data_IF_055875012313
#
_entry.id   IF_055875012313
#
_cell.length_a   1.000
_cell.length_b   1.000
_cell.length_c   1.000
_cell.angle_alpha   90.00
_cell.angle_beta   90.00
_cell.angle_gamma   90.00
#
_symmetry.space_group_name_H-M   'P 1'
#
loop_
_entity.id
_entity.type
_entity.pdbx_description
1 polymer ?
#
# COMPACT_ATOMS: atom_id res chain seq x y z
N UNK A 1 3.23 -27.88 24.93
CA UNK A 1 4.12 -28.77 25.59
C UNK A 1 2.94 -30.26 24.99
N UNK A 2 3.48 -31.69 25.02
CA UNK A 2 2.77 -32.62 24.58
C UNK A 2 2.40 -34.03 25.41
N UNK A 3 1.64 -33.29 26.57
CA UNK A 3 1.66 -34.04 27.88
C UNK A 3 1.52 -35.82 27.60
N UNK A 4 0.68 -36.39 26.41
CA UNK A 4 0.90 -37.66 26.36
C UNK A 4 1.66 -38.08 25.88
N UNK A 5 2.51 -37.46 25.50
CA UNK A 5 4.28 -37.87 24.91
C UNK A 5 5.08 -37.86 26.37
N UNK A 6 5.34 -36.69 26.85
CA UNK A 6 5.74 -35.86 28.26
C UNK A 6 5.91 -37.11 29.43
N UNK A 7 4.40 -37.36 29.94
CA UNK A 7 4.18 -38.10 31.23
C UNK A 7 4.37 -39.75 31.03
N UNK A 8 4.73 -40.06 32.06
CA UNK A 8 4.85 -39.30 33.81
C UNK A 8 6.46 -38.83 33.16
N UNK A 9 6.68 -37.72 34.04
CA UNK A 9 8.12 -37.22 34.02
C UNK A 9 8.80 -37.66 34.46
N UNK A 10 10.70 -37.98 34.84
CA UNK A 10 11.23 -38.24 35.23
C UNK A 10 12.51 -37.78 34.89
N UNK A 11 13.58 -38.11 36.27
CA UNK A 11 14.78 -37.75 36.32
C UNK A 11 14.99 -39.37 35.74
N UNK A 12 15.49 -38.88 34.66
CA UNK A 12 16.91 -40.99 34.23
C UNK A 12 18.16 -40.08 33.89
N UNK A 13 18.78 -41.56 33.53
CA UNK A 13 20.41 -41.29 33.06
C UNK A 13 20.31 -41.60 31.42
N UNK A 14 21.04 -41.15 30.76
CA UNK A 14 20.54 -40.96 29.33
C UNK A 14 20.77 -42.75 28.26
N UNK A 15 21.31 -43.64 29.77
CA UNK A 15 21.30 -44.88 29.20
C UNK A 15 20.09 -45.77 29.35
N UNK A 16 19.73 -45.21 30.33
CA UNK A 16 17.95 -46.03 31.05
C UNK A 16 17.03 -46.02 29.54
N UNK A 17 16.50 -47.31 29.77
CA UNK A 17 15.49 -47.51 28.73
C UNK A 17 14.00 -46.73 29.89
N UNK A 18 13.32 -45.58 29.09
CA UNK A 18 12.08 -45.02 29.26
C UNK A 18 10.99 -46.09 29.75
N UNK A 19 10.56 -47.03 28.88
CA UNK A 19 9.57 -48.01 29.25
C UNK A 19 10.15 -49.14 29.98
N UNK A 20 11.38 -48.96 30.53
CA UNK A 20 11.55 -50.40 31.63
C UNK A 20 11.34 -49.25 32.69
N UNK A 21 11.62 -48.12 32.77
CA UNK A 21 11.12 -47.14 34.09
C UNK A 21 9.60 -46.82 34.07
N UNK A 22 8.49 -46.71 33.06
CA UNK A 22 7.00 -46.37 32.87
C UNK A 22 7.79 -45.07 32.84
N UNK A 23 8.18 -44.44 32.24
CA UNK A 23 8.19 -42.55 31.78
C UNK A 23 8.04 -42.34 30.31
N UNK A 24 7.85 -41.24 30.01
CA UNK A 24 7.20 -40.43 29.28
C UNK A 24 8.72 -39.34 28.64
N UNK A 25 8.74 -38.61 27.58
CA UNK A 25 9.95 -38.49 27.30
C UNK A 25 10.04 -36.67 27.44
N UNK A 26 9.70 -36.72 29.02
CA UNK A 26 9.92 -35.51 29.55
C UNK A 26 10.88 -35.78 30.98
N UNK A 27 11.91 -34.92 30.69
CA UNK A 27 13.24 -35.60 31.79
C UNK A 27 13.17 -34.50 32.93
N UNK A 28 12.40 -34.27 33.27
CA UNK A 28 12.42 -33.33 34.24
C UNK A 28 13.32 -32.09 34.81
N UNK A 29 14.00 -31.53 33.42
CA UNK A 29 14.87 -31.01 33.92
C UNK A 29 14.93 -29.28 33.91
N UNK A 30 13.70 -28.85 34.02
CA UNK A 30 12.88 -27.91 34.74
C UNK A 30 13.44 -26.55 32.96
N UNK A 31 14.21 -26.27 32.76
CA UNK A 31 15.03 -25.46 31.59
C UNK A 31 13.94 -24.99 30.67
N UNK A 32 13.11 -25.64 30.61
CA UNK A 32 11.35 -24.53 29.93
C UNK A 32 10.94 -23.70 30.56
N UNK A 33 11.40 -23.86 31.88
CA UNK A 33 10.62 -22.81 32.83
C UNK A 33 11.99 -21.68 33.13
N UNK A 34 13.04 -22.16 32.90
CA UNK A 34 14.24 -21.06 33.56
C UNK A 34 14.14 -20.22 32.44
N UNK A 35 14.33 -20.44 31.11
CA UNK A 35 14.28 -19.48 29.84
C UNK A 35 12.97 -19.07 29.77
N UNK A 36 11.85 -19.34 30.21
CA UNK A 36 10.70 -18.67 30.27
C UNK A 36 10.39 -16.77 30.79
N UNK A 37 10.57 -16.06 30.15
CA UNK A 37 10.47 -14.49 30.39
C UNK A 37 9.55 -14.61 31.32
N UNK A 38 8.28 -15.00 31.23
CA UNK A 38 7.38 -14.80 32.03
C UNK A 38 6.94 -15.79 33.36
N UNK A 39 7.87 -16.27 33.28
CA UNK A 39 7.99 -17.78 34.09
C UNK A 39 7.39 -18.40 34.66
N UNK A 40 6.58 -18.71 33.52
CA UNK A 40 5.13 -20.09 33.43
C UNK A 40 6.21 -21.20 33.42
N UNK A 41 5.37 -22.24 33.75
CA UNK A 41 6.15 -23.78 33.20
C UNK A 41 4.65 -23.97 32.04
N UNK A 42 5.03 -24.13 31.10
CA UNK A 42 4.56 -24.46 29.95
C UNK A 42 4.03 -25.99 30.07
N UNK A 43 4.35 -27.16 30.83
CA UNK A 43 4.71 -28.29 31.31
C UNK A 43 2.66 -28.46 31.84
N UNK A 44 2.31 -27.66 32.55
CA UNK A 44 1.17 -27.07 32.86
C UNK A 44 -0.26 -26.89 32.19
N UNK A 45 0.40 -27.00 30.63
CA UNK A 45 -0.37 -26.16 29.82
C UNK A 45 -0.34 -25.18 29.28
N UNK A 46 -1.41 -24.90 28.64
CA UNK A 46 -1.21 -23.19 27.96
C UNK A 46 -1.80 -22.13 29.23
N UNK A 47 -0.74 -21.80 29.19
CA UNK A 47 -0.99 -20.33 30.46
C UNK A 47 -1.21 -18.99 29.39
N UNK A 48 -2.24 -17.99 30.43
CA UNK A 48 -2.46 -16.52 29.86
C UNK A 48 -0.97 -15.77 29.86
N UNK A 49 -0.25 -15.85 30.45
CA UNK A 49 0.83 -15.08 30.79
C UNK A 49 1.94 -15.73 29.63
N UNK A 50 1.26 -16.77 28.41
CA UNK A 50 2.48 -16.97 27.51
C UNK A 50 2.10 -15.86 26.53
N UNK A 51 3.83 -15.17 26.32
CA UNK A 51 3.75 -14.32 24.98
C UNK A 51 4.22 -15.01 23.65
N UNK A 52 4.13 -16.36 23.32
CA UNK A 52 4.54 -17.18 22.23
C UNK A 52 5.95 -16.66 21.92
N UNK A 53 6.66 -16.80 22.66
CA UNK A 53 8.16 -16.70 22.26
C UNK A 53 8.90 -17.57 21.69
N UNK A 54 8.65 -18.75 22.10
CA UNK A 54 9.00 -20.43 21.75
C UNK A 54 10.83 -20.71 22.51
N UNK A 55 10.92 -19.27 23.72
CA UNK A 55 12.49 -20.39 24.21
C UNK A 55 12.23 -21.74 24.87
N UNK A 56 10.90 -21.84 25.13
CA UNK A 56 10.95 -22.84 26.13
C UNK A 56 10.64 -24.13 24.95
N UNK A 57 10.60 -24.08 23.57
CA UNK A 57 10.63 -25.16 22.87
C UNK A 57 11.76 -25.31 22.15
N UNK A 58 12.78 -23.98 22.06
CA UNK A 58 13.82 -24.67 21.42
C UNK A 58 15.13 -25.43 22.14
N UNK A 59 14.86 -24.60 23.87
CA UNK A 59 15.64 -25.41 25.32
C UNK A 59 15.41 -26.68 25.39
N UNK A 60 13.97 -27.00 25.20
CA UNK A 60 13.50 -28.61 24.77
C UNK A 60 13.86 -29.70 24.06
N UNK A 61 14.19 -28.93 22.79
CA UNK A 61 14.98 -29.50 21.54
C UNK A 61 16.01 -29.96 21.73
N UNK A 62 16.93 -28.85 22.76
CA UNK A 62 18.04 -28.98 23.09
C UNK A 62 18.07 -30.29 23.71
N UNK A 63 17.81 -30.16 24.46
CA UNK A 63 17.70 -31.50 25.88
C UNK A 63 17.68 -32.67 25.41
N UNK A 64 16.20 -32.97 24.47
CA UNK A 64 15.94 -34.03 23.61
C UNK A 64 17.05 -34.58 22.79
N UNK A 65 17.41 -33.56 21.93
CA UNK A 65 18.56 -33.96 21.05
C UNK A 65 20.00 -34.52 22.13
N UNK A 66 20.16 -34.44 23.08
CA UNK A 66 21.53 -34.58 24.17
C UNK A 66 21.03 -36.01 24.68
N UNK A 67 19.51 -36.34 24.85
CA UNK A 67 19.40 -37.04 25.49
C UNK A 67 19.07 -38.80 24.55
N UNK A 68 18.82 -38.34 22.96
CA UNK A 68 18.87 -38.74 22.24
C UNK A 68 16.99 -39.23 22.13
N UNK A 69 16.24 -38.41 22.14
CA UNK A 69 14.71 -38.35 21.84
C UNK A 69 14.03 -37.33 20.90
N UNK A 70 13.12 -37.80 20.00
CA UNK A 70 12.67 -36.90 18.83
C UNK A 70 12.12 -35.45 19.62
N UNK A 71 12.45 -34.46 18.68
CA UNK A 71 11.82 -32.88 18.77
C UNK A 71 10.82 -32.95 18.96
N UNK A 72 10.17 -31.67 19.38
CA UNK A 72 8.84 -31.15 19.48
C UNK A 72 8.49 -31.75 21.12
N UNK A 73 8.90 -31.83 22.06
CA UNK A 73 7.71 -32.26 23.12
C UNK A 73 7.09 -30.98 23.88
N UNK A 74 7.50 -29.66 23.34
CA UNK A 74 7.35 -28.46 23.08
C UNK A 74 6.97 -27.72 21.69
N UNK A 75 5.73 -27.43 20.94
CA UNK A 75 6.21 -27.43 19.52
C UNK A 75 5.00 -26.25 19.72
N UNK A 76 5.27 -25.49 18.43
CA UNK A 76 4.26 -24.47 18.01
C UNK A 76 2.83 -25.55 16.93
N UNK A 77 1.86 -25.83 17.92
CA UNK A 77 0.31 -26.78 17.45
C UNK A 77 -0.38 -26.07 18.17
N UNK A 78 -2.12 -26.14 17.40
CA UNK A 78 -3.04 -25.76 18.30
C UNK A 78 -3.49 -26.88 19.05
N UNK A 79 -4.61 -26.99 19.96
CA UNK A 79 -4.46 -27.65 20.85
C UNK A 79 -5.53 -28.84 20.31
N UNK A 80 -6.03 -28.24 19.14
CA UNK A 80 -7.06 -29.46 18.37
C UNK A 80 -5.89 -30.24 17.46
N UNK A 81 -5.11 -29.70 17.19
CA UNK A 81 -3.73 -30.36 16.42
C UNK A 81 -3.12 -31.59 17.54
N UNK A 82 -3.10 -31.08 18.64
CA UNK A 82 -2.32 -31.75 19.97
C UNK A 82 -3.21 -33.01 19.76
N UNK A 83 -4.33 -32.48 20.52
CA UNK A 83 -5.69 -33.61 20.92
C UNK A 83 -5.52 -34.26 19.87
N UNK A 84 -5.82 -34.64 18.61
CA UNK A 84 -6.23 -35.11 17.16
C UNK A 84 -4.82 -35.68 17.00
N UNK A 85 -3.34 -35.53 17.73
CA UNK A 85 -2.67 -36.52 16.57
C UNK A 85 -2.11 -36.10 15.92
N UNK A 86 -1.98 -35.09 15.55
CA UNK A 86 -1.83 -34.38 13.70
C UNK A 86 -1.23 -34.42 13.26
N UNK A 87 -0.46 -35.46 12.03
CA UNK A 87 0.93 -34.49 11.53
C UNK A 87 0.56 -33.22 10.75
N UNK A 88 1.96 -32.76 10.46
CA UNK A 88 2.26 -31.48 10.00
C UNK A 88 1.54 -31.26 8.58
N UNK A 89 1.39 -32.21 7.67
CA UNK A 89 0.35 -32.04 6.38
C UNK A 89 -0.84 -32.11 7.14
N UNK A 90 -1.51 -32.95 7.88
CA UNK A 90 -2.69 -32.73 8.24
C UNK A 90 -3.26 -31.30 9.11
N UNK A 91 -2.24 -31.01 9.57
CA UNK A 91 -2.74 -29.26 9.87
C UNK A 91 -2.40 -28.22 8.87
N UNK A 92 -2.20 -28.46 7.79
CA UNK A 92 -1.77 -27.79 6.76
C UNK A 92 -3.01 -27.45 5.79
N UNK A 93 -3.62 -29.01 5.53
CA UNK A 93 -4.60 -29.29 5.24
C UNK A 93 -5.79 -28.26 5.51
N UNK A 94 -5.99 -28.49 7.15
CA UNK A 94 -6.98 -27.79 7.60
C UNK A 94 -7.12 -26.33 7.53
N UNK A 95 -5.91 -25.83 7.31
CA UNK A 95 -6.09 -24.58 6.90
C UNK A 95 -6.23 -23.73 5.56
N UNK A 96 -6.16 -25.06 4.66
CA UNK A 96 -6.96 -24.59 3.32
C UNK A 96 -8.42 -25.22 3.24
N UNK A 97 -8.87 -24.40 4.40
CA UNK A 97 -10.43 -25.02 4.25
C UNK A 97 -11.41 -23.69 3.54
N UNK A 98 -12.32 -24.25 2.67
CA UNK A 98 -13.19 -23.45 2.08
C UNK A 98 -13.77 -21.86 2.26
N UNK A 99 -13.69 -21.47 3.48
CA UNK A 99 -13.94 -20.08 4.45
C UNK A 99 -12.32 -19.29 4.58
N UNK A 100 -11.54 -20.05 4.87
CA UNK A 100 -10.19 -19.40 4.83
C UNK A 100 -9.92 -18.62 3.35
N UNK A 101 -9.42 -20.10 2.28
CA UNK A 101 -9.62 -19.61 0.82
C UNK A 101 -10.71 -18.21 0.56
N UNK A 102 -11.78 -18.40 1.00
CA UNK A 102 -12.71 -17.47 0.50
C UNK A 102 -12.29 -15.75 1.22
N UNK A 103 -12.00 -15.91 2.21
CA UNK A 103 -11.54 -14.83 2.94
C UNK A 103 -10.02 -14.52 2.81
N UNK A 104 -9.22 -15.15 2.33
CA UNK A 104 -8.28 -14.57 1.67
C UNK A 104 -8.18 -14.08 0.37
N UNK A 105 -9.12 -14.94 -0.67
CA UNK A 105 -8.93 -14.66 -1.36
C UNK A 105 -9.75 -13.35 -2.09
N UNK A 106 -10.92 -13.12 -1.01
CA UNK A 106 -11.13 -11.64 -0.51
C UNK A 106 -10.37 -10.65 -0.44
N UNK A 107 -9.12 -10.61 0.72
CA UNK A 107 -8.15 -10.10 0.85
C UNK A 107 -7.78 -10.02 -0.51
N UNK A 108 -7.01 -10.64 -0.95
CA UNK A 108 -5.78 -10.42 -1.76
C UNK A 108 -6.82 -9.30 -3.12
N UNK A 109 -7.89 -9.68 -2.91
CA UNK A 109 -8.33 -8.95 -4.58
C UNK A 109 -8.57 -7.50 -4.00
N UNK A 110 -8.98 -7.13 -2.68
CA UNK A 110 -9.31 -5.76 -2.14
C UNK A 110 -7.30 -5.27 -2.31
N UNK A 111 -7.01 -6.11 -2.08
CA UNK A 111 -5.09 -5.47 -1.57
C UNK A 111 -4.92 -5.18 -3.52
N UNK A 112 -4.90 -6.02 -4.47
CA UNK A 112 -5.03 -5.74 -5.44
C UNK A 112 -5.23 -4.75 -5.98
N UNK A 113 -6.65 -4.59 -5.67
CA UNK A 113 -7.23 -3.68 -6.52
C UNK A 113 -7.13 -1.95 -5.71
N UNK A 114 -6.30 -1.91 -4.57
CA UNK A 114 -5.57 -1.07 -3.71
C UNK A 114 -4.13 -0.44 -4.31
N UNK A 115 -3.66 -1.99 -4.92
CA UNK A 115 -2.25 -1.44 -5.57
C UNK A 115 -2.14 -1.39 -6.99
N UNK A 116 -3.33 -1.61 -7.38
CA UNK A 116 -3.17 -1.10 -8.97
C UNK A 116 -3.76 0.26 -9.12
N UNK A 117 -4.76 0.51 -7.86
CA UNK A 117 -5.18 1.89 -7.80
C UNK A 117 -4.44 2.83 -7.58
N UNK A 118 -3.42 2.95 -6.68
CA UNK A 118 -2.33 3.46 -5.99
C UNK A 118 -1.50 3.42 -7.59
N UNK A 119 -0.62 2.69 -8.52
CA UNK A 119 -0.03 2.40 -9.45
C UNK A 119 -0.54 3.50 -10.55
N UNK A 120 -1.89 3.45 -10.62
CA UNK A 120 -2.79 4.09 -12.16
C UNK A 120 -3.07 5.47 -11.47
N UNK A 121 -2.76 5.93 -10.36
CA UNK A 121 -3.08 7.59 -9.97
C UNK A 121 -2.11 7.78 -10.57
N UNK A 122 -2.79 9.14 -11.16
CA UNK A 122 -2.04 10.42 -12.19
C UNK A 122 -1.46 10.98 -11.26
N UNK A 123 -0.35 11.55 -11.07
CA UNK A 123 0.35 12.43 -10.41
C UNK A 123 0.23 14.14 -10.47
N UNK A 124 -0.77 14.26 -10.81
CA UNK A 124 -0.89 15.23 -11.07
C UNK A 124 -2.60 15.68 -11.19
N UNK A 125 -3.32 17.37 -11.22
CA UNK A 125 -4.28 17.91 -11.87
C UNK A 125 -4.47 18.94 -11.90
N UNK A 126 -5.01 19.16 -12.65
CA UNK A 126 -5.22 21.04 -13.00
C UNK A 126 -6.82 21.23 -13.47
N UNK A 127 -7.06 22.20 -12.64
CA UNK A 127 -8.31 22.48 -13.12
C UNK A 127 -8.37 24.16 -13.59
N UNK A 128 -9.76 24.28 -14.39
CA UNK A 128 -9.87 25.66 -14.91
C UNK A 128 -10.83 26.48 -15.12
N UNK A 129 -10.66 28.01 -14.09
CA UNK A 129 -11.24 28.76 -13.85
C UNK A 129 -11.39 29.91 -14.68
N UNK A 130 -12.24 30.23 -15.34
CA UNK A 130 -12.27 31.41 -15.76
C UNK A 130 -12.71 32.40 -15.21
N UNK A 131 -11.74 33.20 -15.45
CA UNK A 131 -11.97 34.60 -14.76
C UNK A 131 -13.32 35.69 -14.91
N UNK A 132 -14.05 35.63 -14.23
CA UNK A 132 -15.92 36.64 -14.36
C UNK A 132 -15.85 37.72 -14.64
N UNK A 133 -14.41 38.76 -14.24
CA UNK A 133 -14.62 39.79 -14.46
C UNK A 133 -13.07 40.75 -14.90
N UNK A 134 -12.95 40.77 -15.45
CA UNK A 134 -13.60 41.41 -17.39
C UNK A 134 -14.07 40.46 -18.08
N UNK A 135 -15.36 40.48 -18.78
CA UNK A 135 -15.52 39.21 -19.84
C UNK A 135 -14.45 38.77 -21.16
N UNK A 136 -13.87 40.30 -21.62
CA UNK A 136 -13.51 40.29 -22.75
C UNK A 136 -12.70 41.67 -22.60
N UNK A 137 -11.25 41.68 -23.30
CA UNK A 137 -10.78 42.96 -23.58
C UNK A 137 -10.37 43.16 -24.81
N UNK A 138 -10.53 44.30 -25.16
CA UNK A 138 -10.08 44.47 -26.60
C UNK A 138 -8.61 45.52 -26.43
N UNK A 139 -7.45 44.90 -26.55
CA UNK A 139 -5.79 45.27 -26.59
C UNK A 139 -5.88 45.81 -27.61
N UNK A 140 -4.43 46.51 -27.23
CA UNK A 140 -3.72 47.44 -28.64
C UNK A 140 -3.57 46.57 -29.67
N UNK A 141 -3.43 46.59 -30.85
CA UNK A 141 -3.42 45.64 -32.27
C UNK A 141 -4.89 45.01 -32.64
N UNK A 142 -5.89 45.36 -31.90
CA UNK A 142 -6.91 44.67 -32.81
C UNK A 142 -7.17 42.96 -31.90
N UNK A 143 -6.50 42.50 -30.82
CA UNK A 143 -6.75 41.37 -30.41
C UNK A 143 -8.06 41.26 -29.55
N UNK A 144 -8.94 40.51 -29.40
CA UNK A 144 -9.85 40.48 -27.75
C UNK A 144 -8.90 39.20 -26.72
N UNK A 145 -8.64 39.44 -25.74
CA UNK A 145 -8.42 39.24 -24.68
C UNK A 145 -9.20 38.45 -23.72
N UNK A 146 -9.28 37.16 -23.32
CA UNK A 146 -9.49 36.52 -22.18
C UNK A 146 -9.23 35.66 -21.21
N UNK A 147 -9.41 36.02 -19.76
CA UNK A 147 -8.37 35.66 -18.90
C UNK A 147 -9.30 34.45 -18.00
N UNK A 148 -7.99 33.79 -17.83
CA UNK A 148 -8.35 32.02 -17.08
C UNK A 148 -7.09 32.09 -16.12
N UNK A 149 -7.64 31.71 -15.32
CA UNK A 149 -6.85 31.13 -13.96
C UNK A 149 -7.12 29.25 -13.94
N UNK A 150 -6.03 29.00 -14.21
CA UNK A 150 -5.61 27.49 -14.00
C UNK A 150 -4.91 27.38 -12.65
N UNK A 151 -5.70 26.35 -11.66
CA UNK A 151 -5.25 25.15 -10.38
C UNK A 151 -4.42 24.24 -10.93
N UNK A 152 -2.79 24.36 -11.09
CA UNK A 152 -1.76 23.29 -11.40
C UNK A 152 -1.45 23.01 -10.12
N UNK A 153 -1.99 21.83 -9.95
CA UNK A 153 -1.27 20.47 -8.74
C UNK A 153 -0.67 19.75 -8.92
N UNK A 154 0.27 19.33 -8.58
CA UNK A 154 1.91 18.51 -8.47
C UNK A 154 1.64 17.91 -7.12
N UNK A 155 1.18 16.27 -7.34
CA UNK A 155 1.20 14.99 -6.53
C UNK A 155 1.83 14.37 -6.31
N UNK A 156 3.09 15.00 -7.09
CA UNK A 156 4.32 13.56 -7.69
C UNK A 156 5.12 14.30 -6.60
N UNK A 157 6.00 13.72 -5.68
CA UNK A 157 7.19 13.78 -4.95
C UNK A 157 8.61 14.57 -5.62
N UNK A 158 8.36 14.20 -7.07
CA UNK A 158 9.50 15.56 -7.59
C UNK A 158 8.77 16.66 -8.54
N UNK A 159 9.55 17.54 -8.56
CA UNK A 159 8.60 18.70 -9.62
C UNK A 159 8.88 18.10 -10.76
N UNK A 160 7.72 19.29 -11.55
CA UNK A 160 6.84 18.70 -12.95
C UNK A 160 7.10 19.81 -13.92
N UNK A 161 7.14 20.32 -14.60
CA UNK A 161 7.24 20.98 -16.01
C UNK A 161 6.03 20.85 -16.33
N UNK A 162 4.73 21.93 -16.55
CA UNK A 162 3.60 21.67 -17.54
C UNK A 162 3.69 22.49 -18.73
N UNK A 163 3.55 22.35 -19.77
CA UNK A 163 3.24 23.18 -20.65
C UNK A 163 1.83 23.01 -20.97
N UNK A 164 1.48 24.58 -21.35
CA UNK A 164 0.03 24.85 -21.51
C UNK A 164 -0.47 25.70 -22.60
N UNK A 165 -1.08 24.72 -23.63
CA UNK A 165 -1.44 24.88 -25.05
C UNK A 165 -3.64 25.21 -24.87
N UNK A 166 -3.87 25.95 -25.70
CA UNK A 166 -5.15 26.05 -26.43
C UNK A 166 -5.92 25.96 -27.37
N UNK A 167 -6.76 24.96 -27.40
CA UNK A 167 -6.99 24.66 -28.82
C UNK A 167 -8.73 24.97 -28.87
N UNK A 168 -9.20 25.11 -30.34
CA UNK A 168 -10.56 25.28 -30.72
C UNK A 168 -10.82 26.18 -31.48
N UNK A 169 -10.43 27.50 -31.74
CA UNK A 169 -10.26 28.63 -32.72
C UNK A 169 -9.31 28.92 -33.37
N UNK A 170 -9.59 28.94 -34.82
CA UNK A 170 -8.22 29.81 -35.84
C UNK A 170 -7.48 30.65 -35.28
N UNK A 171 -6.16 31.09 -35.09
CA UNK A 171 -5.40 31.82 -33.99
C UNK A 171 -5.69 32.63 -33.32
N UNK A 172 -6.06 31.40 -32.47
CA UNK A 172 -6.16 31.16 -30.86
C UNK A 172 -4.69 31.61 -30.13
N UNK A 173 -4.37 32.09 -29.17
CA UNK A 173 -3.01 32.28 -28.93
C UNK A 173 -2.66 32.58 -27.58
N UNK A 174 -1.96 31.83 -26.46
CA UNK A 174 -1.39 31.96 -25.18
C UNK A 174 -0.50 33.14 -25.03
N UNK A 175 -0.62 34.12 -24.69
CA UNK A 175 0.47 35.45 -24.20
C UNK A 175 0.93 35.40 -23.25
N UNK A 176 0.72 35.06 -21.85
CA UNK A 176 1.24 33.99 -20.87
C UNK A 176 2.58 33.17 -21.41
N UNK A 177 3.54 32.97 -20.21
CA UNK A 177 4.08 31.84 -20.17
C UNK A 177 3.84 30.47 -20.26
N UNK A 178 4.12 29.93 -21.23
CA UNK A 178 3.22 28.77 -20.98
C UNK A 178 3.75 27.50 -20.48
N UNK A 179 5.53 27.26 -19.93
CA UNK A 179 6.23 26.23 -19.19
C UNK A 179 5.57 27.17 -17.58
N UNK A 180 5.19 25.91 -16.71
CA UNK A 180 5.30 26.55 -15.26
C UNK A 180 5.56 25.48 -14.81
N UNK A 181 6.62 25.90 -13.64
CA UNK A 181 7.56 24.50 -12.99
C UNK A 181 6.60 24.69 -11.42
N UNK A 182 6.36 23.72 -11.36
CA UNK A 182 5.29 23.65 -9.75
C UNK A 182 5.98 21.97 -9.03
N UNK A 183 6.62 22.34 -7.83
CA UNK A 183 7.22 21.93 -6.91
C UNK A 183 7.02 20.59 -6.91
N UNK A 184 7.21 19.72 -6.19
CA UNK A 184 6.96 18.72 -5.78
C UNK A 184 5.91 18.84 -4.53
N UNK A 185 4.85 18.30 -4.78
CA UNK A 185 3.48 18.41 -3.33
C UNK A 185 3.06 19.57 -3.52
N UNK A 186 3.48 20.44 -4.35
CA UNK A 186 2.96 21.85 -4.30
C UNK A 186 1.39 21.83 -5.45
N UNK A 187 0.66 23.33 -4.98
CA UNK A 187 0.13 23.60 -5.92
C UNK A 187 -0.42 25.31 -6.24
N UNK A 188 -0.23 25.51 -7.57
CA UNK A 188 0.09 27.04 -7.95
C UNK A 188 -0.91 27.60 -8.92
N UNK A 189 -1.66 28.61 -8.77
CA UNK A 189 -2.30 29.49 -9.53
C UNK A 189 -1.51 30.15 -10.46
N UNK A 190 -1.69 29.65 -11.76
CA UNK A 190 -1.35 30.43 -13.39
C UNK A 190 -2.18 30.97 -13.66
N UNK A 191 -1.92 32.59 -14.09
CA UNK A 191 -2.85 32.88 -14.63
C UNK A 191 -2.51 33.22 -16.43
N UNK A 192 -3.63 32.75 -16.88
CA UNK A 192 -3.36 32.79 -18.43
C UNK A 192 -4.16 33.23 -19.41
N UNK A 193 -3.45 34.09 -20.01
CA UNK A 193 -4.42 35.19 -21.19
C UNK A 193 -4.42 34.61 -22.52
N UNK A 194 -5.51 34.77 -22.98
CA UNK A 194 -5.51 33.80 -24.62
C UNK A 194 -6.09 35.56 -25.21
N UNK A 195 -5.42 35.32 -26.22
CA UNK A 195 -5.75 36.26 -27.38
C UNK A 195 -6.28 35.62 -28.71
N UNK A 196 -7.23 36.46 -29.34
CA UNK A 196 -7.84 36.28 -30.66
C UNK A 196 -7.99 37.46 -31.54
N UNK A 197 -7.81 37.27 -33.07
CA UNK A 197 -7.53 38.14 -33.42
C UNK A 197 -9.23 38.91 -33.71
N UNK A 198 -9.94 39.76 -33.93
CA UNK A 198 -11.42 40.68 -33.70
C UNK A 198 -12.00 39.65 -34.96
N UNK A 199 -11.63 39.48 -36.01
CA UNK A 199 -12.00 39.14 -36.97
C UNK A 199 -12.26 37.73 -37.31
N UNK A 200 -11.73 36.52 -36.39
CA UNK A 200 -11.56 35.37 -36.06
C UNK A 200 -12.96 34.75 -35.98
N UNK A 201 -13.52 35.38 -35.33
CA UNK A 201 -14.41 34.74 -34.78
C UNK A 201 -16.20 35.64 -34.69
N UNK A 202 -17.09 35.12 -34.89
CA UNK A 202 -18.67 36.03 -35.09
C UNK A 202 -18.48 36.42 -33.05
N UNK A 203 -19.37 37.27 -32.55
CA UNK A 203 -19.85 37.80 -31.75
C UNK A 203 -20.32 36.54 -30.80
N UNK A 204 -20.48 36.29 -29.32
CA UNK A 204 -20.81 34.91 -29.09
C UNK A 204 -19.70 33.88 -27.76
N UNK A 205 -20.05 33.31 -27.69
CA UNK A 205 -19.54 31.82 -26.75
C UNK A 205 -18.43 30.63 -27.48
N UNK A 206 -17.77 30.73 -27.49
CA UNK A 206 -16.69 29.90 -28.21
C UNK A 206 -16.26 28.46 -27.25
N UNK A 207 -16.38 26.95 -27.63
CA UNK A 207 -15.49 26.36 -26.96
C UNK A 207 -14.63 26.35 -27.16
N UNK A 208 -13.40 25.79 -26.28
CA UNK A 208 -12.20 26.16 -26.27
C UNK A 208 -11.86 24.65 -25.08
N UNK A 209 -10.42 24.35 -25.64
CA UNK A 209 -9.55 23.01 -24.98
C UNK A 209 -8.44 23.73 -24.58
N UNK A 210 -8.43 23.82 -23.23
CA UNK A 210 -6.82 23.61 -23.03
C UNK A 210 -6.29 22.30 -22.81
N UNK A 211 -4.89 21.74 -23.43
CA UNK A 211 -4.24 20.82 -23.52
C UNK A 211 -2.85 20.93 -22.16
N UNK A 212 -2.64 20.34 -21.30
CA UNK A 212 -1.71 20.47 -20.52
C UNK A 212 -0.89 19.32 -20.56
N UNK A 213 0.34 19.31 -20.65
CA UNK A 213 1.08 18.40 -20.96
C UNK A 213 2.07 18.46 -19.95
N UNK A 214 1.95 17.45 -18.70
CA UNK A 214 3.31 17.32 -17.50
C UNK A 214 4.74 16.65 -18.03
N UNK A 215 5.79 17.31 -17.79
CA UNK A 215 6.88 16.47 -18.48
C UNK A 215 7.86 16.73 -17.16
N UNK A 216 9.26 15.81 -17.29
CA UNK A 216 10.35 16.12 -16.48
C UNK A 216 11.13 16.40 -17.02
N UNK A 217 12.09 17.39 -16.33
CA UNK A 217 13.41 17.71 -16.65
C UNK A 217 14.10 16.70 -17.06
N UNK A 218 14.30 16.69 -19.06
CA UNK A 218 15.04 15.46 -19.31
C UNK A 218 14.01 14.69 -19.87
N UNK A 219 13.11 14.31 -19.82
CA UNK A 219 12.09 12.84 -20.26
C UNK A 219 10.76 13.43 -21.18
N UNK A 220 10.34 12.29 -21.57
CA UNK A 220 9.14 12.45 -22.54
C UNK A 220 7.93 12.46 -21.17
N UNK A 221 6.69 13.36 -21.95
CA UNK A 221 5.60 13.61 -21.17
C UNK A 221 5.01 12.72 -20.26
N UNK A 222 5.03 13.14 -18.89
CA UNK A 222 4.41 12.04 -18.01
C UNK A 222 2.95 11.59 -17.42
N UNK A 223 2.45 12.79 -18.26
CA UNK A 223 1.00 12.75 -18.82
C UNK A 223 0.41 14.00 -19.26
N UNK A 224 -0.71 14.06 -19.96
CA UNK A 224 -1.62 14.74 -20.69
C UNK A 224 -3.03 14.64 -20.02
N UNK A 225 -3.41 16.25 -19.93
CA UNK A 225 -5.45 16.64 -19.57
C UNK A 225 -5.38 17.21 -20.29
N UNK A 226 -6.99 17.30 -20.41
CA UNK A 226 -7.44 18.06 -21.80
C UNK A 226 -8.89 18.69 -20.40
N UNK A 227 -8.67 20.10 -20.55
CA UNK A 227 -9.37 20.53 -19.81
C UNK A 227 -10.56 21.42 -20.57
N UNK A 228 -12.05 21.74 -20.30
CA UNK A 228 -12.89 22.32 -21.35
C UNK A 228 -13.21 23.77 -20.89
N UNK A 229 -13.73 24.70 -21.96
CA UNK A 229 -13.42 25.91 -20.97
C UNK A 229 -14.59 27.01 -22.34
N UNK A 230 -13.94 28.50 -22.18
CA UNK A 230 -15.18 28.62 -23.24
C UNK A 230 -14.74 30.55 -23.62
N UNK A 231 -14.05 30.90 -24.59
CA UNK A 231 -13.73 32.07 -25.12
C UNK A 231 -15.14 32.93 -25.21
N UNK A 232 -14.88 33.69 -24.92
CA UNK A 232 -16.44 35.07 -25.11
C UNK A 232 -15.73 36.12 -25.92
N UNK A 233 -16.19 36.24 -27.06
CA UNK A 233 -16.44 37.31 -28.28
C UNK A 233 -17.36 38.42 -28.38
N UNK A 234 -16.91 39.89 -27.51
CA UNK A 234 -17.76 40.80 -26.79
C UNK A 234 -18.67 41.08 -28.36
N UNK A 235 -20.27 41.66 -27.95
CA UNK A 235 -20.97 42.35 -28.90
C UNK A 235 -20.78 43.07 -29.95
#
# INVERSE_FOLDING_TARGET
>A
YDSERGEPRGARSKKADPRALNLGACVDCSLCVQVCPTGIDIRKGLQYECIGCGACADVCDTVMEKVGYPKGLIKYSTQNAMAGGWTREQTWRRVLRPRVLLYTGILLLVTLALFSSLALRKPFKVDVVRDRSPLARIVSGGQIENVYRLQVMNAAEKPLHFRLQAQGLQGLSIVTETDVLVPATESRWVSVRLQLPYDAAPPGSHPIHFQIQSYEEGKEVVGEIEEKSVFLVPR
#
